data_IF_220495025069
#
_entry.id   IF_220495025069
#
_cell.length_a   1.000
_cell.length_b   1.000
_cell.length_c   1.000
_cell.angle_alpha   90.00
_cell.angle_beta   90.00
_cell.angle_gamma   90.00
#
_symmetry.space_group_name_H-M   'P 1'
#
loop_
_entity.id
_entity.type
_entity.pdbx_description
1 polymer ?
#
# COMPACT_ATOMS: atom_id res chain seq x y z
N UNK A 1 -15.34 -58.99 6.58
CA UNK A 1 -14.50 -57.97 5.67
C UNK A 1 -14.67 -56.54 5.86
N UNK A 2 -13.73 -56.26 7.08
CA UNK A 2 -14.10 -54.36 7.58
C UNK A 2 -13.37 -54.16 5.84
N UNK A 3 -13.85 -53.46 5.65
CA UNK A 3 -13.41 -52.02 4.81
C UNK A 3 -12.53 -51.12 5.89
N UNK A 4 -11.37 -51.09 6.05
CA UNK A 4 -10.35 -50.25 6.54
C UNK A 4 -10.62 -48.25 5.80
N UNK A 5 -11.64 -47.63 6.69
CA UNK A 5 -11.87 -46.41 5.99
C UNK A 5 -10.72 -45.75 6.14
N UNK A 6 -10.15 -44.96 4.70
CA UNK A 6 -8.87 -44.54 4.44
C UNK A 6 -9.17 -43.12 5.57
N UNK A 7 -8.51 -42.72 6.96
CA UNK A 7 -8.47 -41.91 7.97
C UNK A 7 -8.65 -40.31 7.24
N UNK A 8 -9.18 -40.18 6.07
CA UNK A 8 -9.01 -38.48 5.33
C UNK A 8 -10.07 -38.11 4.94
N UNK A 9 -10.81 -39.14 3.92
CA UNK A 9 -12.00 -38.45 3.46
C UNK A 9 -13.04 -38.41 4.14
N UNK A 10 -13.04 -36.86 3.95
CA UNK A 10 -14.57 -35.95 4.63
C UNK A 10 -15.25 -36.38 4.48
N UNK A 11 -16.49 -36.89 5.03
CA UNK A 11 -17.51 -37.20 4.23
C UNK A 11 -18.27 -36.01 3.49
N UNK A 12 -19.25 -36.92 2.28
CA UNK A 12 -19.78 -36.46 1.23
C UNK A 12 -20.77 -35.11 1.72
N UNK A 13 -21.47 -35.28 2.90
CA UNK A 13 -22.48 -34.91 3.70
C UNK A 13 -21.66 -33.54 4.57
N UNK A 14 -20.63 -34.15 4.87
CA UNK A 14 -19.89 -32.68 5.99
C UNK A 14 -19.27 -32.11 4.75
N UNK A 15 -18.85 -32.47 3.40
CA UNK A 15 -18.23 -31.20 2.28
C UNK A 15 -19.61 -30.09 2.01
N UNK A 16 -20.80 -31.46 1.61
CA UNK A 16 -21.62 -30.29 0.83
C UNK A 16 -22.34 -29.17 1.89
N UNK A 17 -21.89 -29.33 3.01
CA UNK A 17 -22.58 -28.67 3.97
C UNK A 17 -21.25 -27.79 4.05
N UNK A 18 -19.94 -27.99 3.91
CA UNK A 18 -19.01 -26.76 4.23
C UNK A 18 -19.23 -25.66 2.83
N UNK A 19 -19.72 -26.88 1.64
CA UNK A 19 -19.77 -25.90 0.13
C UNK A 19 -21.07 -25.17 0.34
N UNK A 20 -21.98 -25.11 1.06
CA UNK A 20 -23.47 -24.67 1.12
C UNK A 20 -23.31 -23.22 1.88
N UNK A 21 -22.01 -23.49 3.31
CA UNK A 21 -22.02 -22.20 3.84
C UNK A 21 -20.45 -21.09 3.49
N UNK A 22 -19.85 -21.95 2.39
CA UNK A 22 -19.15 -20.46 1.75
C UNK A 22 -19.81 -20.53 0.68
N UNK A 23 -20.76 -20.58 -0.17
CA UNK A 23 -21.43 -20.44 -1.40
C UNK A 23 -22.02 -18.82 -1.15
N UNK A 24 -22.60 -18.22 -0.30
CA UNK A 24 -23.08 -16.81 -0.23
C UNK A 24 -22.07 -15.77 -0.36
N UNK A 25 -20.56 -16.52 0.53
CA UNK A 25 -19.67 -15.27 -0.01
C UNK A 25 -19.49 -15.44 -1.27
N UNK A 26 -18.84 -17.03 -1.86
CA UNK A 26 -18.47 -16.66 -2.82
C UNK A 26 -19.50 -16.09 -4.03
N UNK A 27 -20.87 -16.15 -3.47
CA UNK A 27 -21.96 -15.42 -4.37
C UNK A 27 -21.54 -14.28 -4.69
N UNK A 28 -21.83 -13.52 -3.48
CA UNK A 28 -21.63 -11.77 -3.35
C UNK A 28 -20.14 -11.55 -4.40
N UNK A 29 -18.74 -12.03 -3.44
CA UNK A 29 -17.66 -11.84 -4.25
C UNK A 29 -17.77 -12.38 -5.76
N UNK A 30 -18.68 -12.96 -6.81
CA UNK A 30 -18.70 -12.96 -7.97
C UNK A 30 -19.61 -11.74 -8.47
N UNK A 31 -20.37 -11.69 -7.74
CA UNK A 31 -21.44 -10.64 -8.07
C UNK A 31 -21.02 -9.07 -7.81
N UNK A 32 -20.44 -8.75 -7.02
CA UNK A 32 -20.08 -7.64 -6.58
C UNK A 32 -18.50 -7.24 -7.13
N UNK A 33 -17.39 -8.10 -7.32
CA UNK A 33 -15.80 -8.19 -7.74
C UNK A 33 -15.96 -8.71 -8.88
N UNK A 34 -16.27 -10.03 -9.19
CA UNK A 34 -15.71 -10.23 -10.43
C UNK A 34 -16.76 -9.56 -11.64
N UNK A 35 -17.99 -9.94 -11.83
CA UNK A 35 -18.87 -8.98 -12.73
C UNK A 35 -18.35 -7.76 -12.75
N UNK A 36 -18.20 -6.60 -12.07
CA UNK A 36 -17.92 -4.98 -12.61
C UNK A 36 -16.77 -4.97 -13.31
N UNK A 37 -16.07 -6.21 -12.43
CA UNK A 37 -14.52 -6.60 -13.53
C UNK A 37 -14.48 -6.36 -14.47
N UNK A 38 -15.16 -7.85 -14.84
CA UNK A 38 -15.63 -7.75 -16.34
C UNK A 38 -16.16 -7.01 -17.27
N UNK A 39 -17.13 -6.26 -16.93
CA UNK A 39 -17.59 -5.20 -17.36
C UNK A 39 -16.27 -3.67 -17.69
N UNK A 40 -15.86 -3.54 -17.06
CA UNK A 40 -14.72 -2.56 -16.60
C UNK A 40 -13.47 -3.36 -17.52
N UNK A 41 -13.43 -4.75 -17.97
CA UNK A 41 -12.26 -5.13 -19.05
C UNK A 41 -13.25 -4.98 -20.31
N UNK A 42 -14.69 -4.80 -20.77
CA UNK A 42 -15.09 -4.93 -22.15
C UNK A 42 -15.44 -3.43 -22.27
N UNK A 43 -15.91 -2.64 -21.25
CA UNK A 43 -15.74 -1.32 -21.27
C UNK A 43 -14.49 -0.57 -21.65
N UNK A 44 -13.27 -1.03 -21.11
CA UNK A 44 -11.96 -0.54 -22.12
C UNK A 44 -11.49 -0.76 -23.09
N UNK A 45 -12.52 -1.20 -23.85
CA UNK A 45 -12.05 -1.76 -25.36
C UNK A 45 -13.54 -0.91 -26.10
N UNK A 46 -14.04 0.28 -25.01
CA UNK A 46 -14.88 1.07 -26.13
C UNK A 46 -14.91 2.52 -26.03
N UNK A 47 -15.02 3.29 -26.82
CA UNK A 47 -14.93 4.78 -26.49
C UNK A 47 -16.01 5.46 -27.04
N UNK A 48 -16.19 6.53 -26.50
CA UNK A 48 -17.24 7.61 -26.56
C UNK A 48 -18.02 8.28 -25.29
N UNK A 49 -18.65 9.04 -25.53
CA UNK A 49 -19.13 9.80 -24.27
C UNK A 49 -20.36 9.08 -23.71
N UNK A 50 -20.72 8.99 -22.46
CA UNK A 50 -21.87 8.55 -21.78
C UNK A 50 -22.53 7.31 -22.46
N UNK A 51 -23.93 7.22 -22.66
CA UNK A 51 -24.51 6.04 -23.51
C UNK A 51 -24.00 5.71 -24.58
N UNK A 52 -23.08 6.13 -25.53
CA UNK A 52 -22.62 5.76 -26.43
C UNK A 52 -21.24 5.35 -26.65
N UNK A 53 -20.98 4.43 -26.30
CA UNK A 53 -20.04 3.53 -25.72
C UNK A 53 -19.66 2.83 -27.35
N UNK A 54 -19.46 2.89 -28.14
CA UNK A 54 -18.76 2.04 -29.12
C UNK A 54 -17.50 1.00 -29.27
N UNK A 55 -17.77 0.19 -29.41
CA UNK A 55 -16.29 -0.70 -29.83
C UNK A 55 -15.43 -0.30 -30.39
N UNK A 56 -14.28 0.04 -30.43
CA UNK A 56 -13.09 0.55 -31.02
C UNK A 56 -12.04 -0.39 -30.64
N UNK A 57 -11.87 -1.39 -30.37
CA UNK A 57 -10.80 -2.38 -30.14
C UNK A 57 -9.58 -1.93 -29.15
N UNK A 58 -8.61 -1.52 -29.68
CA UNK A 58 -7.57 -0.90 -28.70
C UNK A 58 -7.13 0.28 -28.50
N UNK A 59 -8.25 1.13 -29.17
CA UNK A 59 -7.98 2.32 -29.61
C UNK A 59 -7.99 3.05 -27.75
N UNK A 60 -8.25 3.10 -26.95
CA UNK A 60 -7.73 3.31 -25.36
C UNK A 60 -6.48 3.02 -25.14
N UNK A 61 -5.83 1.98 -25.41
CA UNK A 61 -4.30 1.40 -25.23
C UNK A 61 -3.57 2.00 -25.75
N UNK A 62 -3.83 2.43 -27.48
CA UNK A 62 -2.91 3.04 -28.47
C UNK A 62 -2.40 5.03 -27.34
N UNK A 63 -3.68 5.41 -26.92
CA UNK A 63 -3.86 6.83 -26.22
C UNK A 63 -2.53 6.45 -25.33
N UNK A 64 -3.02 5.08 -24.28
CA UNK A 64 -2.14 5.25 -23.20
C UNK A 64 -0.47 5.40 -23.75
N UNK A 65 -0.29 5.06 -24.59
CA UNK A 65 1.19 5.48 -25.00
C UNK A 65 1.63 6.51 -25.67
N UNK A 66 0.64 7.51 -25.90
CA UNK A 66 1.00 9.06 -26.16
C UNK A 66 0.48 10.06 -24.97
N UNK A 67 -0.53 9.86 -24.25
CA UNK A 67 -1.14 10.55 -23.16
C UNK A 67 0.60 10.84 -22.02
N UNK A 68 0.47 12.33 -22.06
CA UNK A 68 1.75 12.77 -21.13
C UNK A 68 1.20 12.71 -19.74
N UNK A 69 -0.40 12.90 -19.37
CA UNK A 69 -0.92 13.11 -18.02
C UNK A 69 -0.48 11.65 -17.38
N UNK A 70 -0.61 10.70 -18.18
CA UNK A 70 -1.16 9.53 -18.06
C UNK A 70 0.51 8.83 -17.22
N UNK A 71 1.52 9.32 -18.45
CA UNK A 71 2.93 8.72 -18.27
C UNK A 71 3.17 9.39 -16.73
N UNK A 72 2.72 10.73 -16.56
CA UNK A 72 3.00 11.73 -15.24
C UNK A 72 2.70 10.78 -13.98
N UNK A 73 1.77 10.30 -14.59
CA UNK A 73 0.64 9.90 -12.98
C UNK A 73 1.50 8.10 -12.58
N UNK A 74 1.68 7.60 -13.83
CA UNK A 74 2.73 6.61 -13.72
C UNK A 74 3.86 6.54 -13.36
N UNK A 75 4.55 7.85 -13.66
CA UNK A 75 5.86 8.12 -13.20
C UNK A 75 5.94 8.47 -11.88
N UNK A 76 5.17 8.98 -11.24
CA UNK A 76 4.86 9.72 -10.12
C UNK A 76 4.34 8.29 -8.99
N UNK A 77 3.98 7.98 -9.24
CA UNK A 77 3.09 6.29 -8.97
C UNK A 77 4.13 5.73 -8.56
N UNK A 78 5.25 5.27 -9.19
CA UNK A 78 6.28 4.38 -9.49
C UNK A 78 7.42 5.03 -8.56
N UNK A 79 7.61 6.78 -8.29
CA UNK A 79 8.41 7.23 -7.77
C UNK A 79 8.01 7.41 -6.06
N UNK A 80 6.66 7.32 -5.92
CA UNK A 80 6.06 7.07 -4.51
C UNK A 80 6.55 5.43 -4.21
N UNK A 81 6.10 4.59 -5.27
CA UNK A 81 6.75 3.17 -4.73
C UNK A 81 7.33 2.61 -3.86
N UNK A 82 9.37 3.59 -5.17
CA UNK A 82 10.22 3.24 -4.79
C UNK A 82 10.99 3.60 -3.89
N UNK A 83 10.08 5.09 -3.30
CA UNK A 83 11.21 5.71 -2.51
C UNK A 83 9.94 5.29 -1.52
N UNK A 84 8.94 5.28 -1.33
CA UNK A 84 8.29 4.96 0.29
C UNK A 84 8.09 3.77 0.96
N UNK A 85 7.46 2.87 -0.21
CA UNK A 85 7.75 1.45 0.64
C UNK A 85 8.86 1.05 1.02
N UNK A 86 10.14 1.28 0.89
CA UNK A 86 11.44 1.01 1.60
C UNK A 86 11.67 1.73 2.68
N UNK A 87 10.89 3.23 2.53
CA UNK A 87 11.78 3.98 3.71
C UNK A 87 10.47 3.36 5.00
N UNK A 88 9.32 3.13 4.52
CA UNK A 88 8.45 2.67 5.39
C UNK A 88 8.47 1.46 6.49
N UNK A 89 8.50 0.45 5.41
CA UNK A 89 9.35 -1.10 5.36
C UNK A 89 10.48 -0.97 6.51
N UNK A 90 11.58 -0.42 6.40
CA UNK A 90 12.76 0.08 7.26
C UNK A 90 12.28 0.57 8.56
N UNK A 91 11.40 1.79 8.78
CA UNK A 91 11.24 2.18 9.97
C UNK A 91 10.37 1.27 10.57
N UNK A 92 9.43 0.76 9.98
CA UNK A 92 8.54 -0.19 10.98
C UNK A 92 9.24 -1.62 11.26
N UNK A 93 9.99 -1.85 10.49
CA UNK A 93 11.22 -3.12 11.48
C UNK A 93 12.08 -2.48 12.22
N UNK A 94 12.53 -1.46 11.98
CA UNK A 94 13.47 -0.82 13.49
C UNK A 94 12.65 -0.52 14.51
N UNK A 95 11.49 0.47 14.26
CA UNK A 95 10.57 0.39 15.42
C UNK A 95 9.82 -0.77 16.03
N UNK A 96 9.49 -1.59 14.97
CA UNK A 96 9.02 -2.78 16.25
C UNK A 96 9.94 -3.89 16.73
N UNK A 97 11.48 -3.39 16.11
CA UNK A 97 12.68 -3.84 16.67
C UNK A 97 12.79 -3.39 18.32
N UNK A 98 12.67 -2.12 18.36
CA UNK A 98 12.80 -1.20 19.49
C UNK A 98 11.69 -1.28 20.26
N UNK A 99 10.09 -1.43 19.95
CA UNK A 99 9.15 -1.65 20.59
C UNK A 99 9.59 -2.96 21.52
N UNK A 100 9.88 -4.11 20.80
CA UNK A 100 10.33 -5.58 21.35
C UNK A 100 10.84 -5.84 22.52
N UNK A 101 11.56 -4.83 22.70
CA UNK A 101 12.38 -4.82 24.12
C UNK A 101 12.17 -4.78 25.20
N UNK A 102 11.88 -5.97 25.73
CA UNK A 102 11.32 -6.00 27.37
C UNK A 102 12.29 -5.20 28.78
N UNK A 103 13.07 -4.43 28.49
CA UNK A 103 13.66 -3.28 29.20
C UNK A 103 12.58 -1.89 28.58
N UNK A 104 11.81 -1.84 27.63
CA UNK A 104 11.47 -0.32 27.65
C UNK A 104 10.38 0.02 28.50
N UNK A 105 10.05 1.05 29.38
CA UNK A 105 9.15 1.64 29.22
C UNK A 105 8.33 2.30 29.21
N UNK A 106 7.16 2.28 28.80
CA UNK A 106 5.63 2.74 28.47
C UNK A 106 5.64 2.53 26.84
N UNK A 107 5.58 1.01 26.78
CA UNK A 107 5.74 0.29 25.52
C UNK A 107 4.12 0.70 24.77
N UNK A 108 3.21 0.44 25.93
CA UNK A 108 1.63 0.38 25.39
C UNK A 108 1.81 1.79 24.74
N UNK A 109 1.92 3.17 25.71
CA UNK A 109 2.03 4.56 24.63
C UNK A 109 2.46 4.70 23.63
N UNK A 110 3.72 4.08 23.71
CA UNK A 110 4.83 4.35 22.19
C UNK A 110 4.41 3.64 21.32
N UNK A 111 3.27 1.98 21.04
CA UNK A 111 2.69 1.51 20.24
C UNK A 111 1.31 2.06 19.46
N UNK A 112 0.55 2.29 20.99
CA UNK A 112 -0.91 3.34 20.40
C UNK A 112 -0.31 4.41 19.50
N UNK A 113 0.60 5.30 20.13
CA UNK A 113 0.51 6.40 19.55
C UNK A 113 1.25 6.66 17.90
N UNK A 114 2.04 5.34 18.13
CA UNK A 114 3.09 5.38 16.36
C UNK A 114 1.40 4.46 15.70
N UNK A 115 0.81 3.58 15.97
CA UNK A 115 -0.45 3.44 15.38
C UNK A 115 -1.76 4.07 15.12
N UNK A 116 -1.53 4.96 16.11
CA UNK A 116 -2.96 5.94 15.97
C UNK A 116 -2.94 6.62 14.69
N UNK A 117 -2.05 6.81 14.40
CA UNK A 117 -2.67 7.44 12.82
C UNK A 117 -2.96 6.92 11.84
N UNK A 118 -2.88 5.40 11.67
CA UNK A 118 -3.48 4.30 10.63
C UNK A 118 -5.37 4.15 10.84
N UNK A 119 -5.63 4.71 11.92
CA UNK A 119 -6.89 4.55 12.88
C UNK A 119 -7.64 5.57 12.01
N UNK A 120 -7.47 6.92 11.80
CA UNK A 120 -7.90 7.94 11.56
C UNK A 120 -8.73 7.98 10.19
N UNK A 121 -9.24 9.06 9.83
CA UNK A 121 -9.65 8.81 8.22
C UNK A 121 -8.88 9.39 7.23
N UNK A 122 -9.10 8.61 6.38
CA UNK A 122 -7.91 9.14 5.23
C UNK A 122 -7.86 10.87 4.90
N UNK A 123 -8.88 11.11 4.37
CA UNK A 123 -9.75 12.83 4.21
C UNK A 123 -9.42 13.69 5.38
N UNK A 124 -9.61 13.22 6.64
CA UNK A 124 -9.29 14.40 7.45
C UNK A 124 -8.03 14.49 7.97
N UNK A 125 -7.17 13.39 8.19
CA UNK A 125 -5.47 13.84 8.51
C UNK A 125 -5.15 14.36 7.54
N UNK A 126 -5.34 13.96 6.01
CA UNK A 126 -4.96 14.60 4.75
C UNK A 126 -5.11 15.88 5.27
N UNK A 127 -6.47 16.88 5.22
CA UNK A 127 -6.54 18.33 5.67
C UNK A 127 -5.62 18.79 6.20
N UNK A 128 -5.21 18.24 7.31
CA UNK A 128 -5.03 18.68 8.67
C UNK A 128 -3.31 18.31 8.00
N UNK A 129 -2.92 17.31 7.35
CA UNK A 129 -1.63 17.67 7.18
C UNK A 129 -1.23 18.74 6.35
N UNK A 130 -2.16 18.93 5.08
CA UNK A 130 -1.34 19.95 4.61
C UNK A 130 -2.13 21.36 5.32
N UNK A 131 -2.75 21.58 5.71
CA UNK A 131 -2.65 22.85 7.00
C UNK A 131 -1.58 23.04 7.99
N UNK A 132 -0.90 21.58 8.33
CA UNK A 132 0.48 21.93 9.07
C UNK A 132 1.42 22.24 8.20
N UNK A 133 1.50 21.79 6.46
CA UNK A 133 2.54 21.95 5.86
C UNK A 133 2.32 23.08 5.06
N UNK A 134 1.37 24.01 5.34
CA UNK A 134 1.30 25.53 4.79
C UNK A 134 1.89 26.56 4.64
N UNK A 135 2.14 27.40 3.95
CA UNK A 135 3.20 28.85 4.13
C UNK A 135 3.45 29.09 5.41
N UNK A 136 1.95 29.38 5.67
CA UNK A 136 2.24 29.83 7.05
C UNK A 136 2.00 28.78 8.13
N UNK A 137 1.81 27.41 7.68
CA UNK A 137 2.02 26.47 8.74
C UNK A 137 2.75 26.30 9.86
N UNK A 138 2.35 25.50 10.98
CA UNK A 138 3.06 24.85 11.76
C UNK A 138 4.52 24.41 11.63
N UNK A 139 4.63 23.72 11.00
CA UNK A 139 6.07 22.97 10.20
C UNK A 139 6.72 24.12 9.89
N UNK A 140 6.33 25.12 8.98
CA UNK A 140 7.60 26.47 8.69
C UNK A 140 7.60 27.38 9.70
N UNK A 141 6.58 27.49 10.64
CA UNK A 141 6.79 28.74 12.12
C UNK A 141 8.12 27.37 12.44
N UNK A 142 7.82 26.24 12.83
CA UNK A 142 9.14 25.39 13.97
C UNK A 142 10.31 25.82 12.88
N UNK A 143 10.17 25.41 12.53
CA UNK A 143 11.65 25.58 11.34
C UNK A 143 12.30 26.99 11.25
N UNK A 144 11.56 27.87 11.34
CA UNK A 144 12.17 28.98 11.47
C UNK A 144 12.38 30.08 12.47
N UNK A 145 11.34 29.28 13.60
CA UNK A 145 11.85 29.66 15.11
C UNK A 145 13.02 28.77 15.31
N UNK A 146 13.30 27.40 14.96
CA UNK A 146 14.73 26.57 15.31
C UNK A 146 15.51 27.43 14.55
N UNK A 147 15.87 28.08 13.67
CA UNK A 147 16.88 28.87 12.36
C UNK A 147 17.13 27.64 12.27
N UNK A 148 16.40 26.67 11.31
CA UNK A 148 16.89 25.77 10.55
C UNK A 148 16.64 26.15 8.85
N UNK A 149 15.62 27.58 8.87
CA UNK A 149 15.61 27.91 7.43
C UNK A 149 15.55 29.43 7.79
N UNK A 150 15.24 30.26 6.81
CA UNK A 150 15.58 32.02 6.60
C UNK A 150 14.30 32.22 5.74
N UNK A 151 13.65 31.21 5.42
CA UNK A 151 11.84 31.29 4.63
C UNK A 151 11.08 30.36 4.53
N UNK A 152 10.30 30.25 4.25
CA UNK A 152 9.43 29.54 4.58
C UNK A 152 9.07 28.88 2.97
N UNK A 153 9.68 27.18 3.28
CA UNK A 153 9.49 26.23 2.73
C UNK A 153 8.25 25.79 1.25
N UNK A 154 8.05 26.38 0.44
CA UNK A 154 6.47 26.17 -0.44
C UNK A 154 6.53 24.54 -0.66
N UNK A 155 5.98 23.52 0.36
CA UNK A 155 5.44 22.40 0.46
C UNK A 155 4.12 22.13 -0.70
N UNK A 156 3.65 22.97 -1.05
CA UNK A 156 2.36 22.57 -1.79
C UNK A 156 2.69 23.33 -3.22
N UNK A 157 3.22 24.11 -3.71
CA UNK A 157 3.53 24.38 -4.60
C UNK A 157 4.55 24.50 -5.61
N UNK A 158 5.47 24.26 -4.80
CA UNK A 158 7.34 23.41 -5.67
C UNK A 158 6.77 21.90 -5.64
N UNK A 159 6.96 21.74 -7.21
CA UNK A 159 6.55 20.14 -7.32
C UNK A 159 7.44 19.13 -6.57
N UNK A 160 8.77 19.82 -6.43
CA UNK A 160 9.68 18.42 -5.19
C UNK A 160 9.24 18.91 -3.94
N UNK A 161 9.05 19.75 -3.41
CA UNK A 161 8.21 19.59 -1.72
C UNK A 161 7.16 19.16 -2.00
N UNK A 162 6.55 19.53 -3.18
CA UNK A 162 5.03 18.21 -2.97
C UNK A 162 4.92 17.17 -3.23
N UNK A 163 5.66 16.32 -3.71
CA UNK A 163 6.73 15.08 -3.62
C UNK A 163 6.88 14.49 -2.21
N UNK A 164 7.71 15.14 -1.87
CA UNK A 164 8.14 14.64 -0.30
C UNK A 164 7.10 14.71 0.79
N UNK A 165 6.34 15.91 0.81
CA UNK A 165 5.09 16.11 1.62
C UNK A 165 4.31 14.61 1.15
N UNK A 166 3.85 14.69 0.34
CA UNK A 166 3.15 12.85 0.35
C UNK A 166 4.00 11.86 0.52
N UNK A 167 5.02 11.79 0.20
CA UNK A 167 5.87 10.68 0.54
C UNK A 167 5.75 10.56 2.60
N UNK A 168 5.97 11.94 3.11
CA UNK A 168 6.16 11.63 4.22
C UNK A 168 5.21 11.33 4.98
N UNK A 169 3.61 12.08 4.54
CA UNK A 169 2.30 12.00 4.59
C UNK A 169 2.02 10.48 5.22
N UNK A 170 2.07 9.48 3.91
CA UNK A 170 2.28 7.88 3.75
C UNK A 170 2.50 7.19 4.83
N UNK A 171 4.13 7.68 4.74
CA UNK A 171 5.19 7.45 5.51
C UNK A 171 4.60 7.23 6.90
N UNK A 172 4.65 8.21 7.54
CA UNK A 172 4.02 8.46 8.32
C UNK A 172 2.59 7.50 9.04
N UNK A 173 1.53 7.82 8.58
CA UNK A 173 0.24 7.16 8.44
C UNK A 173 0.28 5.31 8.93
N UNK A 174 1.65 4.64 7.55
CA UNK A 174 1.48 3.64 6.97
C UNK A 174 2.40 2.49 7.97
N UNK A 175 3.28 3.53 8.47
CA UNK A 175 4.82 3.24 9.15
C UNK A 175 3.84 2.05 10.05
N UNK A 176 3.10 2.77 11.12
CA UNK A 176 2.11 2.40 12.50
C UNK A 176 1.86 0.82 11.93
N UNK A 177 0.92 0.74 10.91
CA UNK A 177 0.21 -0.58 10.74
C UNK A 177 1.21 -1.76 10.17
N UNK A 178 2.30 -1.71 9.18
CA UNK A 178 3.25 -2.19 9.03
C UNK A 178 3.89 -2.60 10.62
N UNK A 179 4.57 -1.87 10.91
CA UNK A 179 5.20 -2.35 12.74
C UNK A 179 4.46 -3.57 13.32
N UNK A 180 3.07 -3.12 13.19
CA UNK A 180 2.14 -3.97 14.53
C UNK A 180 2.24 -5.42 13.66
N UNK A 181 2.26 -5.78 12.27
CA UNK A 181 2.48 -6.88 11.89
C UNK A 181 4.03 -7.51 12.11
N UNK A 182 4.88 -6.79 12.25
CA UNK A 182 6.19 -6.99 12.48
C UNK A 182 6.37 -7.38 13.92
N UNK A 183 5.80 -6.83 14.90
CA UNK A 183 5.59 -6.84 16.52
C UNK A 183 5.14 -8.14 16.98
N UNK A 184 4.26 -8.50 16.31
CA UNK A 184 3.26 -9.55 16.38
C UNK A 184 4.20 -10.87 15.69
N UNK A 185 5.01 -10.95 14.63
CA UNK A 185 6.52 -11.54 14.10
C UNK A 185 7.18 -11.64 15.24
N UNK A 186 7.68 -10.84 15.67
CA UNK A 186 8.81 -10.93 16.60
C UNK A 186 8.49 -11.66 17.95
N UNK A 187 7.35 -11.14 17.78
CA UNK A 187 6.59 -12.08 19.55
C UNK A 187 6.40 -13.56 19.28
N UNK A 188 5.96 -13.49 18.17
CA UNK A 188 6.15 -15.61 18.00
C UNK A 188 7.32 -16.30 18.02
N UNK A 189 8.53 -15.41 18.18
CA UNK A 189 9.54 -16.11 17.61
C UNK A 189 10.44 -16.39 19.80
N UNK A 190 10.92 -17.62 19.55
CA UNK A 190 11.15 -18.60 20.87
C UNK A 190 12.83 -17.23 21.07
N UNK A 191 12.57 -16.96 22.61
CA UNK A 191 13.51 -15.99 23.26
C UNK A 191 14.50 -16.80 23.41
N UNK A 192 14.36 -18.30 23.46
CA UNK A 192 15.44 -18.80 23.47
C UNK A 192 16.76 -18.83 22.35
N UNK A 193 16.26 -18.80 21.16
CA UNK A 193 17.31 -18.54 19.73
C UNK A 193 17.77 -17.56 20.24
N UNK A 194 17.47 -16.44 21.04
CA UNK A 194 18.07 -15.13 21.16
C UNK A 194 18.98 -15.29 22.20
N UNK A 195 18.77 -16.38 23.03
CA UNK A 195 19.73 -15.79 24.14
C UNK A 195 20.58 -17.11 23.83
N UNK A 196 20.77 -18.41 22.86
CA UNK A 196 21.89 -18.88 22.48
C UNK A 196 22.56 -18.28 21.90
N UNK A 197 21.97 -17.55 21.24
CA UNK A 197 22.82 -16.45 20.14
C UNK A 197 23.66 -15.54 21.07
N UNK A 198 23.07 -15.09 22.47
CA UNK A 198 23.92 -14.30 23.58
C UNK A 198 25.22 -15.22 23.89
N UNK A 199 24.70 -16.29 24.04
CA UNK A 199 25.87 -17.24 24.84
C UNK A 199 26.90 -17.23 23.62
N UNK A 200 26.83 -17.37 22.24
CA UNK A 200 27.48 -17.32 21.07
C UNK A 200 28.03 -15.85 21.30
N UNK A 201 28.09 -15.17 21.81
CA UNK A 201 28.66 -13.52 22.01
C UNK A 201 28.08 -12.64 20.72
N UNK A 202 26.60 -13.10 20.11
CA UNK A 202 26.04 -12.70 18.58
C UNK A 202 25.72 -10.67 19.50
N UNK A 203 26.22 -9.83 18.76
CA UNK A 203 25.94 -8.72 18.88
C UNK A 203 24.35 -8.06 18.35
N UNK A 204 23.65 -7.35 19.14
CA UNK A 204 22.36 -6.97 19.09
C UNK A 204 22.33 -6.75 17.26
N UNK A 205 23.36 -6.44 16.96
CA UNK A 205 22.97 -6.01 15.24
C UNK A 205 23.25 -7.54 14.39
N UNK A 206 24.34 -8.16 14.99
CA UNK A 206 24.07 -9.91 14.63
C UNK A 206 23.11 -10.72 14.45
N UNK A 207 22.05 -10.40 15.88
CA UNK A 207 21.35 -11.28 16.02
C UNK A 207 19.66 -10.88 15.39
N UNK A 208 19.52 -9.51 15.06
CA UNK A 208 18.62 -8.24 14.23
C UNK A 208 18.92 -8.48 12.66
N UNK A 209 20.27 -9.10 11.95
CA UNK A 209 20.40 -9.43 10.47
C UNK A 209 20.41 -10.77 10.33
N UNK A 210 20.87 -11.99 11.22
CA UNK A 210 21.39 -13.06 11.18
C UNK A 210 19.91 -13.84 11.26
N UNK A 211 19.30 -13.23 12.55
CA UNK A 211 18.25 -14.19 13.40
C UNK A 211 16.60 -13.52 12.76
N UNK A 212 16.37 -12.49 13.49
CA UNK A 212 15.09 -11.33 13.56
C UNK A 212 14.73 -11.38 11.77
N UNK A 213 15.67 -11.28 11.25
CA UNK A 213 15.14 -10.38 9.79
C UNK A 213 14.83 -11.75 8.61
N UNK A 214 15.99 -12.67 9.02
CA UNK A 214 15.64 -13.97 8.24
C UNK A 214 14.20 -14.81 8.76
N UNK A 215 13.89 -14.70 9.77
CA UNK A 215 12.70 -15.46 10.83
C UNK A 215 11.32 -14.52 10.27
N UNK A 216 11.42 -13.11 10.22
CA UNK A 216 10.47 -12.49 9.85
C UNK A 216 10.32 -11.95 8.08
N UNK A 217 11.22 -12.78 7.66
CA UNK A 217 11.26 -12.47 5.90
C UNK A 217 9.40 -13.00 5.22
N UNK A 218 8.60 -14.23 5.79
CA UNK A 218 7.47 -14.46 5.50
C UNK A 218 6.07 -13.00 5.53
N UNK A 219 6.91 -12.25 6.88
CA UNK A 219 5.84 -11.53 7.15
C UNK A 219 5.96 -9.75 6.70
N UNK A 220 7.93 -9.88 5.77
CA UNK A 220 8.40 -8.76 5.73
C UNK A 220 7.55 -8.65 3.92
N UNK A 221 7.26 -10.18 3.09
CA UNK A 221 7.21 -10.06 2.14
C UNK A 221 5.47 -9.94 2.14
N UNK A 222 4.78 -10.45 2.89
CA UNK A 222 3.05 -10.11 3.03
C UNK A 222 3.04 -8.19 2.73
N UNK A 223 3.54 -7.84 4.25
CA UNK A 223 3.64 -6.65 4.21
C UNK A 223 4.01 -5.59 3.33
N UNK A 224 5.51 -5.82 2.80
CA UNK A 224 5.90 -5.72 1.28
C UNK A 224 4.48 -5.53 -0.10
N UNK A 225 3.85 -6.75 -0.32
CA UNK A 225 2.85 -6.69 -1.11
C UNK A 225 1.76 -5.88 -0.80
N UNK A 226 1.48 -5.93 0.44
CA UNK A 226 0.21 -5.11 0.74
C UNK A 226 0.25 -3.64 0.31
N UNK A 227 1.43 -3.14 0.90
CA UNK A 227 2.25 -1.97 0.77
C UNK A 227 2.09 -2.12 -0.80
N UNK A 228 2.47 -2.39 -1.28
CA UNK A 228 2.93 -2.33 -3.40
C UNK A 228 1.36 -2.08 -3.30
N UNK A 229 0.16 -2.49 -3.49
CA UNK A 229 -0.41 -2.52 -3.86
C UNK A 229 -1.50 -1.79 -3.33
N UNK A 230 -1.49 -0.93 -2.14
CA UNK A 230 -1.66 0.10 -1.27
C UNK A 230 -1.27 1.43 -2.12
N UNK A 231 0.06 1.74 -1.96
CA UNK A 231 0.72 2.80 -3.14
C UNK A 231 0.73 2.35 -4.71
N UNK A 232 0.04 1.49 -5.34
CA UNK A 232 0.05 1.64 -7.11
C UNK A 232 -1.51 2.25 -6.79
N UNK A 233 -2.57 2.19 -5.67
CA UNK A 233 -3.86 2.33 -5.63
C UNK A 233 -3.83 4.07 -4.89
N UNK A 234 -3.07 4.64 -4.72
CA UNK A 234 -2.46 5.71 -3.77
C UNK A 234 -3.39 6.58 -4.53
N UNK A 235 -4.57 7.80 -3.50
CA UNK A 235 -5.56 8.13 -3.87
C UNK A 235 -5.47 9.66 -3.10
N UNK A 236 -6.27 9.35 -1.98
CA UNK A 236 -6.49 9.89 -0.84
C UNK A 236 -5.20 11.43 -0.61
N UNK A 237 -4.39 10.98 -0.07
CA UNK A 237 -3.65 11.75 0.21
C UNK A 237 -3.05 12.54 -1.10
N UNK A 238 -3.05 11.96 -2.20
CA UNK A 238 -2.49 13.32 -3.04
C UNK A 238 -3.81 14.19 -3.98
N UNK A 239 -5.21 13.43 -3.68
CA UNK A 239 -6.31 14.18 -3.96
C UNK A 239 -6.58 15.25 -2.48
N UNK A 240 -6.43 15.03 -1.70
CA UNK A 240 -6.69 15.64 -0.01
C UNK A 240 -5.55 16.66 -0.03
N UNK A 241 -4.35 16.19 -0.54
CA UNK A 241 -3.19 17.48 0.36
C UNK A 241 -2.91 18.38 -1.00
N UNK A 242 -2.17 17.75 -2.37
CA UNK A 242 -2.11 18.45 -3.35
C UNK A 242 -2.90 18.58 -4.29
N UNK A 243 -4.41 18.03 -4.56
CA UNK A 243 -4.77 17.80 -5.39
C UNK A 243 -4.42 17.73 -6.92
N UNK A 244 -3.35 16.89 -6.69
CA UNK A 244 -2.19 16.36 -7.87
C UNK A 244 -1.32 17.49 -8.27
N UNK A 245 -1.03 18.23 -7.93
CA UNK A 245 -0.39 19.73 -8.44
C UNK A 245 0.95 19.72 -7.49
N UNK A 246 2.04 20.45 -8.14
CA UNK A 246 1.46 21.57 -9.15
C UNK A 246 1.93 21.30 -10.30
N UNK A 247 0.99 21.62 -11.12
CA UNK A 247 0.96 21.03 -12.67
C UNK A 247 1.35 19.44 -12.92
N UNK A 248 0.32 18.94 -12.51
CA UNK A 248 0.28 17.48 -12.29
C UNK A 248 1.21 16.97 -11.77
N UNK A 249 2.40 16.97 -10.97
CA UNK A 249 3.68 17.03 -10.62
C UNK A 249 3.22 15.54 -9.68
N UNK A 250 2.35 16.00 -8.93
CA UNK A 250 1.99 14.53 -7.74
C UNK A 250 0.91 13.75 -8.38
N UNK A 251 0.19 13.81 -9.51
CA UNK A 251 -0.92 13.17 -9.51
C UNK A 251 -0.40 11.90 -9.77
N UNK A 252 -1.09 10.52 -9.49
CA UNK A 252 -1.00 9.31 -9.25
C UNK A 252 -2.05 8.75 -10.17
N UNK A 253 -2.04 7.14 -10.84
CA UNK A 253 -2.78 6.84 -11.84
C UNK A 253 -4.26 6.79 -10.80
N UNK A 254 -4.64 6.25 -9.70
CA UNK A 254 -5.59 6.36 -9.24
C UNK A 254 -6.37 7.78 -9.13
N UNK A 255 -5.93 8.84 -9.02
CA UNK A 255 -6.26 10.42 -9.22
C UNK A 255 -6.75 10.29 -10.58
N UNK A 256 -5.92 9.74 -11.46
CA UNK A 256 -5.97 10.57 -13.02
C UNK A 256 -7.29 9.61 -13.08
N UNK A 257 -7.61 8.02 -12.80
CA UNK A 257 -8.72 7.08 -13.00
C UNK A 257 -9.99 8.02 -12.89
N UNK A 258 -9.76 8.69 -11.40
CA UNK A 258 -10.93 9.63 -10.78
C UNK A 258 -11.09 11.04 -11.59
N UNK A 259 -10.17 11.42 -12.21
CA UNK A 259 -10.55 12.64 -13.04
C UNK A 259 -11.12 12.25 -14.31
N UNK A 260 -10.79 11.26 -14.56
CA UNK A 260 -11.43 11.24 -15.89
C UNK A 260 -12.53 10.42 -15.79
N UNK A 261 -13.17 9.78 -15.05
CA UNK A 261 -14.43 9.65 -14.69
C UNK A 261 -15.52 10.78 -14.05
N UNK A 262 -14.70 11.77 -13.35
CA UNK A 262 -15.82 12.46 -12.34
C UNK A 262 -15.38 13.98 -12.30
N UNK A 263 -14.29 14.75 -13.11
CA UNK A 263 -13.69 15.76 -13.20
C UNK A 263 -13.75 16.53 -14.48
N UNK A 264 -13.91 15.71 -15.07
CA UNK A 264 -13.66 16.29 -16.62
C UNK A 264 -14.95 15.74 -17.34
N UNK A 265 -15.58 16.07 -18.68
CA UNK A 265 -16.07 14.76 -19.29
C UNK A 265 -15.98 14.07 -19.05
N UNK A 266 -16.80 13.02 -18.45
CA UNK A 266 -16.02 11.42 -18.29
C UNK A 266 -16.20 10.62 -19.54
N UNK A 267 -14.90 9.85 -19.13
CA UNK A 267 -14.30 8.78 -20.28
C UNK A 267 -13.91 7.83 -19.68
N UNK A 268 -15.38 6.96 -19.80
CA UNK A 268 -15.40 5.70 -18.74
C UNK A 268 -14.73 4.68 -19.47
N UNK A 269 -14.64 4.41 -20.93
CA UNK A 269 -13.63 3.85 -21.15
C UNK A 269 -12.25 4.25 -21.69
N UNK A 270 -11.68 5.03 -21.41
CA UNK A 270 -10.23 5.26 -21.02
C UNK A 270 -9.81 4.90 -19.79
N UNK A 271 -11.04 5.41 -18.57
CA UNK A 271 -10.54 5.35 -17.54
C UNK A 271 -10.64 3.66 -16.88
N UNK A 272 -11.56 3.08 -18.05
CA UNK A 272 -11.41 1.67 -17.44
C UNK A 272 -10.30 0.71 -18.11
N UNK A 273 -9.60 1.62 -19.03
CA UNK A 273 -8.28 0.84 -19.49
C UNK A 273 -6.90 1.49 -19.13
N UNK A 274 -7.23 2.73 -18.68
CA UNK A 274 -6.21 3.11 -17.41
C UNK A 274 -6.23 1.87 -16.13
N UNK A 275 -7.43 1.96 -15.61
CA UNK A 275 -7.58 1.13 -14.56
C UNK A 275 -7.03 -0.33 -14.75
N UNK A 276 -7.07 -1.01 -16.04
CA UNK A 276 -6.22 -2.29 -16.16
C UNK A 276 -5.29 -2.42 -16.25
N UNK A 277 -4.30 -1.15 -16.24
CA UNK A 277 -2.72 -0.98 -16.32
C UNK A 277 -2.12 -1.14 -15.00
N UNK A 278 -3.45 -0.67 -13.73
CA UNK A 278 -2.97 -1.00 -12.42
C UNK A 278 -3.33 -2.35 -11.88
N UNK A 279 -4.08 -3.00 -12.52
CA UNK A 279 -4.40 -4.21 -12.02
C UNK A 279 -3.23 -5.07 -12.82
N UNK A 280 -2.69 -4.98 -13.75
CA UNK A 280 -1.61 -5.85 -14.87
C UNK A 280 -0.37 -5.54 -13.84
N UNK A 281 -0.38 -4.31 -13.45
CA UNK A 281 0.70 -3.56 -12.61
C UNK A 281 0.99 -4.57 -11.78
N UNK A 282 -0.20 -4.41 -10.43
CA UNK A 282 -0.64 -5.05 -9.31
C UNK A 282 -0.12 -6.59 -9.29
N UNK A 283 -0.36 -7.36 -10.40
CA UNK A 283 -0.44 -8.77 -10.68
C UNK A 283 1.13 -9.03 -10.71
N UNK A 284 1.72 -8.21 -11.42
CA UNK A 284 3.15 -8.40 -12.05
C UNK A 284 4.22 -8.15 -10.77
N UNK A 285 3.95 -6.86 -10.17
CA UNK A 285 4.87 -6.92 -9.05
C UNK A 285 4.57 -7.99 -8.20
N UNK A 286 3.29 -8.43 -7.80
CA UNK A 286 3.24 -9.09 -6.28
C UNK A 286 3.18 -10.63 -7.00
N UNK A 287 3.57 -10.71 -8.26
CA UNK A 287 3.76 -12.40 -8.55
C UNK A 287 5.86 -11.79 -8.37
N UNK A 288 6.45 -10.96 -8.84
CA UNK A 288 7.84 -10.47 -8.65
C UNK A 288 8.28 -10.88 -7.30
N UNK A 289 7.51 -9.69 -6.47
CA UNK A 289 7.31 -10.25 -4.83
C UNK A 289 7.92 -11.69 -4.44
N UNK A 290 6.43 -12.34 -4.62
CA UNK A 290 6.64 -13.91 -4.60
C UNK A 290 7.48 -14.23 -4.84
N UNK A 291 8.12 -14.33 -5.89
CA UNK A 291 9.02 -15.15 -6.32
C UNK A 291 10.41 -14.62 -6.20
N UNK A 292 10.67 -13.50 -5.28
CA UNK A 292 12.61 -13.14 -4.98
C UNK A 292 11.93 -13.22 -3.79
N UNK A 293 10.69 -13.36 -2.89
CA UNK A 293 10.68 -13.44 -1.47
C UNK A 293 10.37 -15.36 -1.14
N UNK A 294 9.36 -15.59 -1.95
CA UNK A 294 8.91 -16.97 -1.28
C UNK A 294 10.35 -18.25 -1.32
N UNK A 295 11.54 -18.13 -2.42
CA UNK A 295 12.34 -19.22 -3.20
C UNK A 295 13.21 -20.12 -1.92
N UNK A 296 12.76 -20.06 -0.67
CA UNK A 296 13.77 -20.75 0.32
C UNK A 296 13.58 -21.66 1.44
N UNK A 297 12.20 -21.66 1.65
CA UNK A 297 11.65 -22.55 3.15
C UNK A 297 10.58 -23.42 2.76
N UNK A 298 11.42 -24.34 1.65
CA UNK A 298 11.39 -25.58 1.89
C UNK A 298 12.52 -26.79 1.60
#
# INVERSE_FOLDING_TARGET
>A
MQRRRKSGEISPALNRKGWLFVLPSICLIVLFVFYPMIQAFITSFKTGVGDGLQFSGLANYKRLLTDSTFKKALGNTFLFLIIQVPIMILLALVISSMLNDKKLKFRGFFRTAIFLPCVTSLVAYSIIFKSLFANDGFVNAALMNLHLISSPINWLTNAVFAKILIIIAITWRWTGYNMVFYLSGLQSIDDGIYEAAAIDGATSVKKFTKITLPLLKPIILFTTINSTIGTLQLFDEVQNITNGGPANETITISQYIYNLMFKYTPNFGYAAAVSYVIVILIVIFSFIQLRVGGDKNE
#
